data_IF_588311501262
#
_entry.id   IF_588311501262
#
_cell.length_a   1.000
_cell.length_b   1.000
_cell.length_c   1.000
_cell.angle_alpha   90.00
_cell.angle_beta   90.00
_cell.angle_gamma   90.00
#
_symmetry.space_group_name_H-M   'P 1'
#
loop_
_entity.id
_entity.type
_entity.pdbx_description
1 polymer ?
#
# COMPACT_ATOMS: atom_id res chain seq x y z
N UNK A 1 22.94 22.55 17.27
CA UNK A 1 21.97 21.74 16.00
C UNK A 1 23.04 20.36 16.10
N UNK A 2 21.98 19.35 16.02
CA UNK A 2 22.77 17.97 16.32
C UNK A 2 22.88 17.29 15.60
N UNK A 3 23.73 16.66 14.06
CA UNK A 3 23.69 15.83 13.39
C UNK A 3 23.90 14.65 13.67
N UNK A 4 22.68 14.14 14.56
CA UNK A 4 22.27 13.08 14.93
C UNK A 4 20.99 12.64 14.81
N UNK A 5 19.64 13.57 14.11
CA UNK A 5 18.50 13.02 13.68
C UNK A 5 18.46 13.16 12.51
N UNK A 6 18.75 13.26 11.46
CA UNK A 6 18.52 13.01 9.84
C UNK A 6 19.14 11.69 9.80
N UNK A 7 20.42 11.01 10.44
CA UNK A 7 20.30 9.57 9.65
C UNK A 7 19.64 8.68 10.73
N UNK A 8 18.46 8.88 11.75
CA UNK A 8 17.14 8.16 12.91
C UNK A 8 16.82 8.40 11.64
N UNK A 9 16.14 9.61 10.98
CA UNK A 9 14.99 9.54 9.95
C UNK A 9 15.13 8.80 8.98
N UNK A 10 16.28 8.87 8.50
CA UNK A 10 16.33 8.19 7.17
C UNK A 10 16.55 6.68 7.13
N UNK A 11 16.70 6.09 8.45
CA UNK A 11 16.78 4.64 9.18
C UNK A 11 15.71 4.00 9.25
N UNK A 12 15.14 4.68 10.34
CA UNK A 12 13.41 4.54 10.25
C UNK A 12 12.56 4.90 9.35
N UNK A 13 12.74 5.32 8.29
CA UNK A 13 12.11 5.54 7.19
C UNK A 13 11.86 4.36 6.26
N UNK A 14 13.38 3.71 5.86
CA UNK A 14 13.89 2.32 5.06
C UNK A 14 13.05 1.55 6.02
N UNK A 15 12.82 1.43 7.73
CA UNK A 15 12.88 0.32 8.00
C UNK A 15 11.40 0.17 7.88
N UNK A 16 10.63 1.26 8.38
CA UNK A 16 8.88 1.79 8.37
C UNK A 16 8.53 1.39 6.65
N UNK A 17 9.07 2.00 5.85
CA UNK A 17 9.39 0.85 4.42
C UNK A 17 9.11 -0.08 4.27
N UNK A 18 10.00 -0.67 4.84
CA UNK A 18 10.21 -1.99 4.80
C UNK A 18 9.36 -3.11 5.12
N UNK A 19 8.73 -2.41 6.12
CA UNK A 19 7.61 -2.57 7.52
C UNK A 19 6.28 -2.92 6.49
N UNK A 20 6.30 -1.72 5.71
CA UNK A 20 4.89 -1.48 4.71
C UNK A 20 4.99 -2.63 3.70
N UNK A 21 5.90 -3.01 3.56
CA UNK A 21 6.53 -3.50 2.13
C UNK A 21 6.11 -4.92 2.54
N UNK A 22 6.22 -5.40 3.66
CA UNK A 22 6.25 -6.98 4.01
C UNK A 22 4.74 -7.02 4.29
N UNK A 23 4.24 -6.03 4.88
CA UNK A 23 2.38 -5.88 4.94
C UNK A 23 1.87 -5.89 3.53
N UNK A 24 1.96 -5.19 2.23
CA UNK A 24 1.59 -5.16 1.28
C UNK A 24 1.50 -6.46 0.60
N UNK A 25 2.74 -7.43 0.86
CA UNK A 25 3.39 -8.64 0.42
C UNK A 25 2.26 -9.55 0.65
N UNK A 26 2.11 -9.72 2.22
CA UNK A 26 1.31 -10.45 3.09
C UNK A 26 -0.31 -11.03 2.29
N UNK A 27 -0.58 -9.23 2.53
CA UNK A 27 -2.11 -9.12 2.51
C UNK A 27 -2.63 -9.37 0.68
N UNK A 28 -1.97 -8.55 0.19
CA UNK A 28 -1.95 -9.07 -1.58
C UNK A 28 -1.48 -10.20 -2.37
N UNK A 29 -0.86 -11.24 -1.69
CA UNK A 29 -0.08 -12.15 -2.54
C UNK A 29 1.34 -11.89 -3.03
N UNK A 30 1.50 -10.26 -3.17
CA UNK A 30 2.55 -9.37 -4.27
C UNK A 30 3.83 -10.41 -3.84
N UNK A 31 4.72 -9.81 -5.11
CA UNK A 31 6.03 -9.99 -4.62
C UNK A 31 6.52 -8.81 -4.32
N UNK A 32 8.07 -8.74 -3.80
CA UNK A 32 8.71 -7.77 -3.09
C UNK A 32 8.85 -6.14 -4.53
N UNK A 33 8.69 -6.78 -5.27
CA UNK A 33 9.02 -5.46 -5.80
C UNK A 33 8.06 -4.80 -6.85
N UNK A 34 6.73 -5.85 -6.84
CA UNK A 34 5.01 -5.37 -6.56
C UNK A 34 4.39 -4.54 -5.54
N UNK A 35 5.12 -4.83 -4.23
CA UNK A 35 4.57 -4.02 -3.09
C UNK A 35 5.53 -2.90 -3.03
N UNK A 36 6.99 -3.27 -3.56
CA UNK A 36 7.24 -1.48 -3.64
C UNK A 36 7.15 -0.80 -4.50
N UNK A 37 6.24 -0.86 -5.63
CA UNK A 37 6.01 -0.24 -6.68
C UNK A 37 4.64 -0.01 -6.19
N UNK A 38 3.82 -0.39 -5.43
CA UNK A 38 2.67 -0.05 -5.33
C UNK A 38 2.76 0.54 -3.94
N UNK A 39 3.54 0.34 -3.39
CA UNK A 39 3.64 1.09 -2.32
C UNK A 39 4.62 3.01 -2.89
N UNK A 40 5.09 3.07 -3.72
CA UNK A 40 5.72 4.60 -3.93
C UNK A 40 4.56 4.92 -4.93
N UNK A 41 3.48 4.27 -4.98
CA UNK A 41 2.25 4.67 -6.47
C UNK A 41 1.35 4.74 -5.41
N UNK A 42 1.33 4.68 -4.43
CA UNK A 42 0.19 5.00 -3.41
C UNK A 42 0.92 5.98 -2.39
N UNK A 43 2.01 6.84 -2.57
CA UNK A 43 2.86 7.71 -1.98
C UNK A 43 2.77 7.38 -0.40
N UNK A 44 3.48 6.01 -0.29
CA UNK A 44 3.12 5.32 1.05
C UNK A 44 1.99 4.68 1.77
N UNK A 45 0.82 5.45 1.19
CA UNK A 45 -0.53 4.65 2.28
C UNK A 45 -0.36 2.98 1.68
N UNK A 46 -0.61 2.43 2.80
CA UNK A 46 -0.06 1.00 2.73
C UNK A 46 -1.46 0.37 2.28
N UNK A 47 -2.94 1.06 2.61
CA UNK A 47 -4.14 0.16 2.42
C UNK A 47 -4.03 0.17 0.53
N UNK A 48 -3.93 1.83 0.08
CA UNK A 48 -3.96 1.92 -1.03
C UNK A 48 -3.04 1.17 -2.01
N UNK A 49 -1.91 0.98 -1.69
CA UNK A 49 -0.80 0.08 -2.00
C UNK A 49 -1.54 -1.27 -1.86
N UNK A 50 -1.63 -1.66 -1.21
CA UNK A 50 -2.67 -3.49 -0.70
C UNK A 50 -3.58 -3.39 -1.96
N UNK A 51 -4.31 -2.68 -2.33
CA UNK A 51 -5.38 -2.62 -3.22
C UNK A 51 -5.18 -2.69 -4.62
N UNK A 52 -3.90 -1.83 -4.93
CA UNK A 52 -3.00 -1.76 -5.70
C UNK A 52 -2.64 -3.05 -6.62
N UNK A 53 -1.64 -3.72 -5.37
CA UNK A 53 -1.22 -5.08 -5.76
C UNK A 53 -2.01 -6.27 -5.65
N UNK A 54 -3.25 -5.83 -5.40
CA UNK A 54 -4.31 -6.98 -5.48
C UNK A 54 -5.03 -6.85 -6.92
N UNK A 55 -4.22 -5.64 -7.62
CA UNK A 55 -5.37 -5.34 -8.80
C UNK A 55 -5.78 -4.04 -9.24
N UNK A 56 -5.83 -3.06 -8.29
CA UNK A 56 -6.44 -1.94 -8.98
C UNK A 56 -6.06 -0.96 -9.67
N UNK A 57 -6.88 -0.51 -10.81
CA UNK A 57 -6.08 -0.33 -11.95
C UNK A 57 -5.18 1.13 -12.03
N UNK A 58 -5.43 1.81 -10.87
CA UNK A 58 -4.61 3.24 -10.17
C UNK A 58 -4.51 3.55 -9.16
N UNK A 59 -3.82 4.13 -8.84
CA UNK A 59 -3.67 4.85 -6.77
C UNK A 59 -5.38 5.65 -6.53
N UNK A 60 -5.71 6.09 -7.99
CA UNK A 60 -6.91 6.68 -7.56
C UNK A 60 -8.45 5.90 -7.53
N UNK A 61 -8.16 5.01 -8.35
CA UNK A 61 -9.18 4.03 -8.48
C UNK A 61 -9.45 3.03 -6.57
N UNK A 62 -7.83 3.17 -6.28
CA UNK A 62 -7.42 2.50 -5.01
C UNK A 62 -8.02 3.29 -3.73
N UNK A 63 -7.97 4.74 -3.82
CA UNK A 63 -8.05 5.64 -3.09
C UNK A 63 -9.85 5.38 -3.33
N UNK A 64 -10.22 5.72 -4.50
CA UNK A 64 -11.90 5.69 -4.26
C UNK A 64 -12.26 4.44 -3.43
N UNK A 65 -12.19 3.56 -3.77
CA UNK A 65 -12.56 2.48 -3.43
C UNK A 65 -12.96 2.38 -2.00
N UNK A 66 -11.57 2.73 -1.45
CA UNK A 66 -11.42 2.86 0.34
C UNK A 66 -12.12 3.84 0.69
N UNK A 67 -12.39 5.05 0.13
CA UNK A 67 -13.42 6.07 0.50
C UNK A 67 -15.08 5.30 1.12
N UNK A 68 -15.11 4.33 -0.61
CA UNK A 68 -17.05 3.92 -0.62
C UNK A 68 -17.00 2.83 0.27
N UNK A 69 -15.83 2.54 0.99
CA UNK A 69 -15.97 1.56 2.26
C UNK A 69 -15.29 1.95 3.77
N UNK A 70 -15.55 3.09 3.62
CA UNK A 70 -15.39 4.09 4.79
C UNK A 70 -13.93 3.52 5.38
N UNK A 71 -12.68 3.84 4.74
CA UNK A 71 -11.54 3.24 4.48
C UNK A 71 -11.20 1.77 5.40
N UNK A 72 -12.44 0.74 4.98
CA UNK A 72 -12.46 -0.73 5.30
C UNK A 72 -11.76 -1.68 4.26
N UNK A 73 -10.30 -1.92 4.33
CA UNK A 73 -9.26 -2.42 3.33
C UNK A 73 -10.16 -3.84 2.92
N UNK A 74 -10.72 -4.93 4.16
CA UNK A 74 -11.44 -5.82 3.93
C UNK A 74 -12.92 -5.27 2.74
N UNK A 75 -13.51 -4.68 3.21
CA UNK A 75 -14.79 -4.14 2.06
C UNK A 75 -13.88 -3.96 0.63
N UNK A 76 -12.92 -2.83 0.58
CA UNK A 76 -12.80 -2.42 -0.79
C UNK A 76 -11.65 -3.52 -1.53
N UNK A 77 -11.05 -4.98 -0.88
CA UNK A 77 -10.58 -6.05 -1.37
C UNK A 77 -11.98 -6.58 -1.84
N UNK A 78 -12.97 -6.68 -1.09
CA UNK A 78 -14.44 -7.88 -2.05
C UNK A 78 -14.31 -6.93 -2.84
N UNK A 79 -14.75 -5.79 -3.51
CA UNK A 79 -15.39 -5.18 -4.22
C UNK A 79 -14.41 -5.40 -5.27
N UNK A 80 -12.93 -5.15 -5.15
CA UNK A 80 -11.60 -5.21 -6.02
C UNK A 80 -12.28 -7.12 -7.00
N UNK A 81 -11.90 -7.79 -6.00
CA UNK A 81 -12.08 -9.06 -6.06
C UNK A 81 -13.87 -9.50 -7.03
N UNK A 82 -15.06 -8.57 -6.88
CA UNK A 82 -15.81 -8.82 -6.98
C UNK A 82 -15.75 -8.46 -8.36
N UNK A 83 -14.74 -6.80 -9.12
CA UNK A 83 -15.02 -6.86 -10.39
C UNK A 83 -14.30 -7.28 -11.38
N UNK A 84 -13.41 -8.38 -10.92
CA UNK A 84 -12.76 -8.74 -12.09
C UNK A 84 -13.13 -10.14 -12.29
N UNK A 85 -14.35 -10.55 -12.15
CA UNK A 85 -15.43 -11.39 -12.85
C UNK A 85 -17.12 -11.25 -13.22
N UNK A 86 -16.41 -10.65 -14.51
CA UNK A 86 -17.50 -10.49 -15.49
C UNK A 86 -16.87 -10.64 -16.72
#
# INVERSE_FOLDING_TARGET
VHDGMMVGVVADNAKLRGRAAGIVRRIAGADADEAERALAAAEGDVKAAILLAAGAPSPAAARAALATHDNHLRGALAALGSEVKS
#
